data_IF_939967545835
#
_entry.id   IF_939967545835
#
_cell.length_a   1.000
_cell.length_b   1.000
_cell.length_c   1.000
_cell.angle_alpha   90.00
_cell.angle_beta   90.00
_cell.angle_gamma   90.00
#
_symmetry.space_group_name_H-M   'P 1'
#
loop_
_entity.id
_entity.type
_entity.pdbx_description
1 polymer ?
#
# COMPACT_ATOMS: atom_id res chain seq x y z
N UNK A 1 13.05 9.35 -27.98
CA UNK A 1 11.49 9.01 -27.10
C UNK A 1 11.34 8.30 -26.55
N UNK A 2 10.29 8.52 -25.46
CA UNK A 2 9.89 7.59 -24.87
C UNK A 2 9.66 8.11 -22.82
N UNK A 3 8.73 8.65 -22.47
CA UNK A 3 8.28 8.48 -21.10
C UNK A 3 8.13 7.15 -20.63
N UNK A 4 9.10 6.37 -19.76
CA UNK A 4 8.72 5.17 -18.59
C UNK A 4 7.73 6.03 -17.79
N UNK A 5 6.43 5.41 -17.89
CA UNK A 5 5.26 5.78 -16.44
C UNK A 5 6.09 5.22 -15.44
N UNK A 6 6.49 6.62 -14.43
CA UNK A 6 6.43 6.48 -12.82
C UNK A 6 4.57 6.26 -12.43
N UNK A 7 4.35 4.95 -12.50
CA UNK A 7 3.33 4.66 -11.76
C UNK A 7 3.93 4.35 -10.23
N UNK A 8 3.09 6.13 -9.21
CA UNK A 8 2.58 5.79 -8.12
C UNK A 8 2.14 7.00 -7.52
N UNK A 9 0.84 7.86 -7.70
CA UNK A 9 0.29 7.67 -6.23
C UNK A 9 -1.06 7.42 -6.12
N UNK A 10 -0.94 6.36 -5.64
CA UNK A 10 -2.34 4.97 -5.73
C UNK A 10 -2.45 4.75 -4.20
N UNK A 11 -1.51 4.45 -3.83
CA UNK A 11 -1.26 4.09 -2.20
C UNK A 11 -1.26 5.50 -0.92
N UNK A 12 -0.95 6.39 -1.07
CA UNK A 12 -1.02 7.16 -0.05
C UNK A 12 -2.56 8.09 0.13
N UNK A 13 -2.91 7.62 -0.92
CA UNK A 13 -4.83 8.44 -0.95
C UNK A 13 -5.98 7.77 -0.33
N UNK A 14 -5.60 6.13 -0.19
CA UNK A 14 -6.45 5.10 0.40
C UNK A 14 -5.37 4.66 2.38
N UNK A 15 -4.23 5.45 2.71
CA UNK A 15 -4.09 4.80 4.42
C UNK A 15 -4.74 5.98 4.88
N UNK A 16 -5.27 7.11 4.44
CA UNK A 16 -6.08 8.14 4.40
C UNK A 16 -7.98 7.66 5.11
N UNK A 17 -8.06 6.44 4.32
CA UNK A 17 -9.62 5.78 4.37
C UNK A 17 -9.75 5.32 5.82
N UNK A 18 -8.71 4.61 6.65
CA UNK A 18 -8.90 3.91 7.71
C UNK A 18 -9.67 4.89 8.81
N UNK A 19 -9.19 6.11 8.17
CA UNK A 19 -9.59 7.19 9.33
C UNK A 19 -11.14 7.11 9.26
N UNK A 20 -11.20 7.24 7.78
CA UNK A 20 -13.09 6.93 7.21
C UNK A 20 -13.68 5.37 7.69
N UNK A 21 -12.83 4.71 8.09
CA UNK A 21 -13.17 3.74 9.53
C UNK A 21 -13.90 4.53 10.72
N UNK A 22 -13.24 4.97 11.23
CA UNK A 22 -13.91 6.12 12.24
C UNK A 22 -15.12 6.65 11.92
N UNK A 23 -15.69 6.93 10.96
CA UNK A 23 -16.87 6.71 10.25
C UNK A 23 -17.96 5.97 10.99
N UNK A 24 -17.38 4.79 11.79
CA UNK A 24 -18.47 3.84 11.61
C UNK A 24 -18.25 3.28 13.36
N UNK A 25 -17.63 3.46 14.00
CA UNK A 25 -17.62 2.91 15.72
C UNK A 25 -18.42 3.82 16.60
N UNK A 26 -19.59 3.66 16.83
CA UNK A 26 -20.49 4.35 18.17
C UNK A 26 -21.53 5.33 17.23
N UNK A 27 -22.61 6.02 17.92
CA UNK A 27 -23.91 5.69 17.49
C UNK A 27 -23.96 6.99 16.67
N UNK A 28 -24.56 7.01 15.13
CA UNK A 28 -26.00 7.13 14.21
C UNK A 28 -25.93 8.47 13.90
N UNK A 29 -24.66 9.39 14.00
CA UNK A 29 -24.50 10.47 13.08
C UNK A 29 -23.31 11.42 13.09
N UNK A 30 -22.67 11.36 12.03
CA UNK A 30 -21.40 11.88 11.56
C UNK A 30 -21.50 13.31 10.55
N UNK A 31 -20.77 13.90 11.12
CA UNK A 31 -20.54 15.43 10.38
C UNK A 31 -19.01 15.55 9.92
N UNK A 32 -19.09 15.62 8.39
CA UNK A 32 -17.98 15.48 7.67
C UNK A 32 -17.47 16.94 7.57
N UNK A 33 -16.59 17.73 7.11
CA UNK A 33 -16.45 19.44 7.22
C UNK A 33 -14.81 18.70 5.79
N UNK A 34 -15.20 18.85 4.57
CA UNK A 34 -13.98 19.08 3.48
C UNK A 34 -13.97 20.62 3.22
N UNK A 35 -12.44 20.77 3.93
CA UNK A 35 -11.66 22.48 3.12
C UNK A 35 -10.64 22.36 1.86
N UNK A 36 -10.69 23.18 0.90
CA UNK A 36 -9.53 23.08 0.67
C UNK A 36 -8.79 24.52 0.91
N UNK A 37 -7.18 24.14 0.67
CA UNK A 37 -6.66 25.48 0.86
C UNK A 37 -6.58 25.98 -0.17
N UNK A 38 -6.75 27.73 -0.65
CA UNK A 38 -5.75 28.42 -1.55
C UNK A 38 -4.62 29.11 -1.41
N UNK A 39 -3.97 28.69 -2.53
CA UNK A 39 -2.28 29.46 -2.03
C UNK A 39 -2.85 30.80 -2.94
N UNK A 40 -2.15 31.56 -1.95
CA UNK A 40 -1.44 32.86 -2.34
C UNK A 40 -0.06 32.86 -2.95
N UNK A 41 -0.21 32.27 -4.15
CA UNK A 41 1.21 32.56 -5.10
C UNK A 41 1.59 34.04 -5.13
N UNK A 42 2.53 34.30 -4.68
CA UNK A 42 3.65 34.84 -5.58
C UNK A 42 4.51 34.18 -5.72
N UNK A 43 5.26 34.17 -7.15
CA UNK A 43 6.30 33.52 -7.91
C UNK A 43 7.40 32.65 -7.01
N UNK A 44 7.25 31.52 -7.20
CA UNK A 44 8.56 30.88 -6.56
C UNK A 44 8.40 28.86 -6.38
N UNK A 45 7.38 28.04 -6.08
CA UNK A 45 7.63 27.19 -6.60
C UNK A 45 7.14 26.56 -7.66
N UNK A 46 7.65 25.90 -8.31
CA UNK A 46 7.17 25.79 -9.77
C UNK A 46 6.24 24.35 -9.41
N UNK A 47 5.49 24.23 -9.76
CA UNK A 47 4.48 23.23 -10.01
C UNK A 47 5.15 21.91 -10.49
N UNK A 48 5.87 21.10 -9.62
CA UNK A 48 6.60 19.96 -10.58
C UNK A 48 7.69 19.81 -10.00
N UNK A 49 8.76 20.57 -9.21
CA UNK A 49 9.83 20.14 -8.20
C UNK A 49 8.94 19.20 -7.09
N UNK A 50 10.03 18.22 -7.49
CA UNK A 50 9.76 16.94 -6.93
C UNK A 50 9.77 16.80 -5.09
N UNK A 51 10.17 18.08 -4.75
CA UNK A 51 10.08 18.31 -2.85
C UNK A 51 9.14 19.37 -2.70
N UNK A 52 8.16 19.77 -3.68
CA UNK A 52 7.17 20.21 -3.30
C UNK A 52 5.95 19.95 -2.09
N UNK A 53 5.38 18.53 -2.39
CA UNK A 53 4.70 17.92 -1.99
C UNK A 53 5.05 17.58 0.10
N UNK A 54 6.74 17.26 0.05
CA UNK A 54 7.39 17.31 1.48
C UNK A 54 7.23 18.27 1.94
N UNK A 55 8.00 19.61 1.39
CA UNK A 55 7.60 20.94 2.26
C UNK A 55 6.53 21.10 2.76
N UNK A 56 5.27 21.01 1.61
CA UNK A 56 3.67 21.37 2.19
C UNK A 56 3.63 20.44 3.15
N UNK A 57 3.79 18.83 3.24
CA UNK A 57 3.57 18.40 4.42
C UNK A 57 3.83 18.81 5.61
N UNK A 58 5.57 19.41 5.68
CA UNK A 58 6.09 19.89 6.26
C UNK A 58 5.32 21.29 7.28
N UNK A 59 5.10 22.08 6.34
CA UNK A 59 4.55 23.17 6.69
C UNK A 59 3.34 22.91 6.95
N UNK A 60 2.33 21.63 6.97
CA UNK A 60 1.26 21.58 7.77
C UNK A 60 1.40 20.63 9.15
N UNK A 61 2.78 20.36 9.72
CA UNK A 61 2.92 19.38 10.40
C UNK A 61 2.18 20.75 11.90
N UNK A 62 1.82 19.49 12.98
CA UNK A 62 1.13 20.14 14.03
C UNK A 62 -0.44 20.42 14.08
N UNK A 63 -0.93 20.86 12.83
CA UNK A 63 -2.41 20.57 12.60
C UNK A 63 -3.04 20.02 13.23
N UNK A 64 -2.71 18.38 12.96
CA UNK A 64 -3.62 16.87 13.86
C UNK A 64 -3.24 17.16 15.25
N UNK A 65 -2.26 17.76 15.66
CA UNK A 65 -2.37 17.65 17.30
C UNK A 65 -3.18 18.71 17.76
N UNK A 66 -3.20 20.10 17.40
CA UNK A 66 -4.35 20.86 17.60
C UNK A 66 -5.57 20.46 17.59
N UNK A 67 -6.48 19.62 16.23
CA UNK A 67 -7.42 19.43 15.87
C UNK A 67 -8.19 18.23 16.44
N UNK A 68 -7.11 16.94 16.91
CA UNK A 68 -7.70 15.76 17.39
C UNK A 68 -8.27 15.96 18.56
N UNK A 69 -8.33 16.98 19.44
CA UNK A 69 -8.68 17.15 20.63
C UNK A 69 -10.16 17.50 20.82
N UNK A 70 -10.57 17.47 19.46
CA UNK A 70 -12.29 17.89 19.56
C UNK A 70 -12.99 16.92 18.22
N UNK A 71 -12.36 17.00 17.05
CA UNK A 71 -12.58 16.32 15.84
C UNK A 71 -11.15 15.25 15.69
N UNK A 72 -11.93 14.06 14.38
CA UNK A 72 -11.00 13.91 14.06
C UNK A 72 -10.52 14.25 12.35
N UNK A 73 -9.49 13.78 12.17
CA UNK A 73 -8.65 14.80 11.06
C UNK A 73 -8.29 13.83 9.89
N UNK A 74 -8.16 14.58 8.39
CA UNK A 74 -7.44 13.37 7.60
C UNK A 74 -7.18 14.83 6.41
N UNK A 75 -5.83 14.47 6.14
CA UNK A 75 -5.32 15.29 4.94
C UNK A 75 -4.20 14.75 3.85
N UNK A 76 -4.97 15.04 2.63
CA UNK A 76 -4.62 14.77 1.59
C UNK A 76 -3.94 15.87 0.36
N UNK A 77 -2.74 16.34 0.31
CA UNK A 77 -2.09 17.93 -0.28
C UNK A 77 -3.57 19.01 0.58
N UNK A 78 -3.55 19.45 -0.27
CA UNK A 78 -4.21 20.73 0.17
C UNK A 78 -5.97 20.46 0.37
N UNK A 79 -6.66 19.24 0.35
CA UNK A 79 -7.52 18.90 0.94
C UNK A 79 -7.31 18.30 2.09
N UNK A 80 -8.27 19.20 3.35
CA UNK A 80 -8.55 18.80 4.32
C UNK A 80 -9.88 18.27 4.98
N UNK A 81 -9.93 17.56 6.11
CA UNK A 81 -11.11 16.70 6.03
C UNK A 81 -11.32 16.77 7.55
N UNK A 82 -12.23 17.18 8.37
CA UNK A 82 -12.69 17.08 9.47
C UNK A 82 -13.79 16.04 9.58
N UNK A 83 -13.83 15.57 11.01
CA UNK A 83 -15.47 14.73 11.11
C UNK A 83 -15.92 14.54 12.69
N UNK A 84 -16.55 14.68 13.28
CA UNK A 84 -17.19 13.91 14.44
C UNK A 84 -18.31 12.95 14.34
N UNK A 85 -18.19 11.64 15.34
CA UNK A 85 -19.20 10.94 15.49
C UNK A 85 -19.62 11.08 16.69
N UNK A 86 -21.12 11.51 17.06
CA UNK A 86 -21.61 11.38 18.28
C UNK A 86 -23.49 10.88 18.04
N UNK A 87 -23.67 10.74 19.49
CA UNK A 87 -25.71 10.90 19.98
C UNK A 87 -26.05 12.30 19.49
N UNK A 88 -25.74 13.63 20.05
CA UNK A 88 -26.33 14.67 20.08
C UNK A 88 -25.75 15.61 18.72
N UNK A 89 -26.59 16.30 17.97
CA UNK A 89 -26.03 16.82 16.90
C UNK A 89 -25.24 17.98 17.28
N UNK A 90 -26.07 18.89 18.28
CA UNK A 90 -25.65 20.06 18.74
C UNK A 90 -24.62 19.67 18.98
N UNK A 91 -24.09 18.84 20.08
CA UNK A 91 -22.52 19.09 20.27
C UNK A 91 -21.82 18.47 19.11
N UNK A 92 -21.86 17.59 18.56
CA UNK A 92 -21.36 17.49 16.99
C UNK A 92 -20.66 18.60 16.11
N UNK A 93 -21.69 19.21 15.85
CA UNK A 93 -21.98 20.98 15.39
C UNK A 93 -21.17 21.71 15.96
N UNK A 94 -21.40 22.15 17.69
CA UNK A 94 -20.34 22.93 18.70
C UNK A 94 -19.08 22.32 18.33
N UNK A 95 -18.47 21.12 18.21
CA UNK A 95 -17.28 20.81 18.49
C UNK A 95 -16.61 20.60 17.25
N UNK A 96 -17.57 20.79 15.51
CA UNK A 96 -16.86 20.99 14.66
C UNK A 96 -16.45 22.59 13.94
N UNK A 97 -17.26 23.49 14.59
CA UNK A 97 -17.34 24.73 14.64
C UNK A 97 -16.53 25.32 15.80
N UNK A 98 -16.20 24.57 16.54
CA UNK A 98 -14.78 25.18 17.68
C UNK A 98 -13.77 24.85 16.57
N UNK A 99 -13.63 23.38 16.33
CA UNK A 99 -12.16 22.56 15.70
C UNK A 99 -12.18 23.39 14.27
N UNK A 100 -13.01 24.53 13.66
CA UNK A 100 -13.28 25.15 12.47
C UNK A 100 -12.43 26.51 13.21
N UNK A 101 -12.43 26.71 14.44
CA UNK A 101 -11.70 28.00 14.56
C UNK A 101 -10.92 28.00 14.85
N UNK A 102 -10.34 26.90 15.51
CA UNK A 102 -8.87 26.33 15.89
C UNK A 102 -8.42 26.25 14.72
N UNK A 103 -8.67 25.48 13.19
CA UNK A 103 -8.13 25.50 12.28
C UNK A 103 -7.80 27.27 11.59
N UNK A 104 -8.63 28.10 11.60
CA UNK A 104 -8.65 29.71 11.33
C UNK A 104 -7.72 29.88 11.78
N UNK A 105 -7.41 30.00 12.67
CA UNK A 105 -5.83 30.57 13.64
C UNK A 105 -4.74 29.91 12.87
N UNK A 106 -4.82 28.71 13.53
CA UNK A 106 -3.58 28.34 12.48
C UNK A 106 -3.43 28.73 11.24
N UNK A 107 -4.59 28.85 9.73
CA UNK A 107 -4.06 29.06 9.15
C UNK A 107 -4.02 30.64 9.05
N UNK A 108 -4.15 31.32 9.52
CA UNK A 108 -3.92 32.88 9.76
C UNK A 108 -2.08 32.73 10.11
N UNK A 109 -1.92 31.93 11.05
CA UNK A 109 -0.63 32.22 11.44
C UNK A 109 0.07 31.91 10.36
N UNK A 110 0.08 30.41 9.36
CA UNK A 110 0.74 29.96 8.75
C UNK A 110 0.41 30.38 7.46
N UNK A 111 -0.23 31.46 7.67
CA UNK A 111 -0.76 32.40 6.39
C UNK A 111 -0.96 31.88 4.95
N UNK A 112 -2.04 30.52 5.37
CA UNK A 112 -3.23 29.87 4.61
C UNK A 112 -4.47 30.65 4.63
N UNK A 113 -4.90 30.58 2.90
CA UNK A 113 -6.11 31.27 2.90
C UNK A 113 -6.64 29.66 2.73
N UNK A 114 -7.66 29.73 3.33
CA UNK A 114 -9.04 28.46 3.29
C UNK A 114 -10.02 28.82 2.26
N UNK A 115 -10.50 28.17 1.19
CA UNK A 115 -11.43 28.29 0.44
C UNK A 115 -12.97 27.66 0.58
N UNK A 116 -13.39 29.23 1.41
CA UNK A 116 -14.90 28.77 1.80
C UNK A 116 -15.84 28.27 0.56
N UNK A 117 -15.47 28.68 -0.78
CA UNK A 117 -16.75 28.56 -1.60
C UNK A 117 -16.46 26.86 -1.96
N UNK A 118 -15.11 26.74 -2.52
CA UNK A 118 -14.70 24.94 -2.41
C UNK A 118 -15.22 24.04 -1.44
N UNK A 119 -15.57 24.30 -0.21
CA UNK A 119 -15.55 23.66 1.18
C UNK A 119 -17.27 23.27 1.33
N UNK A 120 -17.51 22.21 1.46
CA UNK A 120 -18.88 21.61 2.19
C UNK A 120 -19.01 20.95 3.09
N UNK A 121 -20.38 20.66 3.84
CA UNK A 121 -20.94 19.44 4.85
C UNK A 121 -21.39 18.80 4.66
N UNK A 122 -21.11 17.59 4.93
CA UNK A 122 -21.88 16.22 4.60
C UNK A 122 -22.85 15.72 6.10
N UNK A 123 -23.73 15.16 6.08
CA UNK A 123 -24.04 14.71 7.37
C UNK A 123 -24.60 13.16 7.22
N UNK A 124 -23.93 12.46 7.87
CA UNK A 124 -24.48 11.05 7.81
C UNK A 124 -25.12 10.01 8.41
N UNK A 125 -26.07 10.24 8.59
CA UNK A 125 -27.04 8.87 9.40
C UNK A 125 -27.55 8.01 8.90
N UNK A 126 -27.79 6.84 9.88
CA UNK A 126 -29.24 6.21 9.88
C UNK A 126 -30.37 6.48 10.02
N UNK A 127 -30.84 7.18 10.74
CA UNK A 127 -31.79 7.87 11.34
C UNK A 127 -32.75 8.41 9.79
N UNK A 128 -33.54 7.57 9.60
CA UNK A 128 -34.20 8.59 8.22
C UNK A 128 -35.53 9.52 8.67
N UNK A 129 -35.01 10.18 9.70
CA UNK A 129 -36.02 11.09 10.29
C UNK A 129 -34.90 12.66 10.15
N UNK A 130 -33.76 12.24 9.91
CA UNK A 130 -32.58 13.01 10.00
C UNK A 130 -31.87 13.23 8.73
N UNK A 131 -32.68 12.91 7.52
CA UNK A 131 -31.95 12.43 6.31
C UNK A 131 -31.50 14.05 5.14
N UNK A 132 -32.71 14.82 5.65
CA UNK A 132 -33.02 16.01 5.17
C UNK A 132 -32.17 17.19 6.05
N UNK A 133 -31.52 16.46 6.38
CA UNK A 133 -30.81 17.56 8.25
C UNK A 133 -29.61 18.30 7.43
N UNK A 134 -29.78 19.91 7.55
CA UNK A 134 -28.52 20.81 7.21
C UNK A 134 -28.03 20.76 8.29
N UNK A 135 -26.99 20.40 8.52
CA UNK A 135 -25.95 20.97 10.13
C UNK A 135 -25.80 22.89 9.72
N UNK A 136 -25.60 23.16 10.74
CA UNK A 136 -25.48 24.70 11.10
C UNK A 136 -24.06 24.82 11.02
N UNK A 137 -22.65 24.77 10.05
CA UNK A 137 -21.15 25.16 10.32
C UNK A 137 -21.26 26.46 9.76
N UNK A 138 -20.64 26.70 10.59
CA UNK A 138 -20.29 28.01 9.93
C UNK A 138 -18.53 28.51 9.89
N UNK A 139 -18.25 29.26 8.87
CA UNK A 139 -16.71 29.61 8.29
C UNK A 139 -16.85 31.17 7.75
N UNK A 140 -15.86 31.82 8.68
CA UNK A 140 -15.84 33.28 8.39
C UNK A 140 -17.43 34.17 8.27
N UNK A 141 -18.05 33.58 9.67
CA UNK A 141 -19.45 34.16 9.86
C UNK A 141 -20.59 33.65 8.27
N UNK A 142 -20.27 33.28 7.18
CA UNK A 142 -21.19 32.39 6.43
C UNK A 142 -21.42 30.77 6.61
N UNK A 143 -22.52 30.57 6.56
CA UNK A 143 -22.64 29.24 6.34
C UNK A 143 -22.23 28.32 5.38
N UNK A 144 -21.92 27.37 5.45
CA UNK A 144 -20.95 26.14 4.54
C UNK A 144 -21.98 25.27 3.52
N UNK A 145 -21.96 24.92 2.21
CA UNK A 145 -22.79 24.71 2.00
C UNK A 145 -22.73 23.20 2.24
N UNK A 146 -24.20 22.69 2.63
CA UNK A 146 -24.34 21.09 2.91
C UNK A 146 -24.62 20.31 1.32
N UNK A 147 -23.84 19.08 1.42
CA UNK A 147 -23.26 18.28 0.08
C UNK A 147 -23.66 16.96 0.49
N UNK A 148 -25.00 16.42 0.19
CA UNK A 148 -25.99 14.99 0.73
C UNK A 148 -24.91 13.82 0.19
N UNK A 149 -23.94 14.18 -1.15
CA UNK A 149 -23.19 12.93 -1.58
C UNK A 149 -21.63 13.76 -1.98
N UNK A 150 -21.06 13.83 -1.00
CA UNK A 150 -19.81 14.49 -1.29
C UNK A 150 -18.33 13.58 -2.29
N UNK A 151 -17.88 14.00 -2.66
CA UNK A 151 -16.71 13.31 -3.38
C UNK A 151 -15.47 13.73 -2.59
N UNK A 152 -14.84 12.15 -2.13
CA UNK A 152 -13.52 12.48 -1.50
C UNK A 152 -12.89 11.76 -2.03
N UNK A 153 -11.35 12.29 -2.43
CA UNK A 153 -10.31 11.35 -3.02
C UNK A 153 -11.12 10.25 -3.70
N UNK A 154 -11.97 10.78 -5.00
CA UNK A 154 -12.28 10.04 -6.10
C UNK A 154 -13.52 9.05 -5.64
N UNK A 155 -14.03 8.89 -4.50
CA UNK A 155 -15.51 8.15 -4.20
C UNK A 155 -16.03 9.01 -3.80
N UNK A 156 -17.74 8.47 -4.13
CA UNK A 156 -18.92 9.11 -3.61
C UNK A 156 -19.35 8.79 -2.51
N UNK A 157 -19.54 9.41 -1.56
CA UNK A 157 -20.01 8.73 -0.38
C UNK A 157 -21.41 8.86 -0.22
N UNK A 158 -22.40 8.16 0.50
CA UNK A 158 -23.97 8.59 0.70
C UNK A 158 -24.23 8.22 1.79
N UNK A 159 -24.89 9.07 2.78
CA UNK A 159 -25.64 8.99 3.61
C UNK A 159 -25.90 8.01 4.75
N UNK A 160 -26.35 6.41 3.77
CA UNK A 160 -26.41 5.32 4.21
C UNK A 160 -25.36 4.35 4.11
N UNK A 161 -24.30 4.73 3.47
CA UNK A 161 -23.05 4.00 3.38
C UNK A 161 -23.45 2.41 2.03
N UNK A 162 -24.00 2.89 1.63
CA UNK A 162 -24.73 2.04 0.15
C UNK A 162 -23.74 1.26 -0.84
N UNK A 163 -22.94 2.36 -0.78
CA UNK A 163 -22.25 2.83 -2.37
C UNK A 163 -22.76 2.56 -3.83
N UNK A 164 -24.07 2.96 -3.67
CA UNK A 164 -24.84 2.90 -4.97
C UNK A 164 -24.22 3.92 -5.75
N UNK A 165 -24.71 5.10 -5.40
CA UNK A 165 -23.99 6.30 -6.27
C UNK A 165 -22.73 6.52 -6.80
N UNK A 166 -21.74 5.75 -5.49
CA UNK A 166 -20.71 5.76 -6.51
C UNK A 166 -20.42 4.65 -7.33
N UNK A 167 -21.06 3.37 -7.07
CA UNK A 167 -21.13 1.99 -8.52
C UNK A 167 -21.20 2.47 -9.37
N UNK A 168 -22.59 3.36 -9.44
CA UNK A 168 -23.29 3.97 -10.46
C UNK A 168 -22.21 4.90 -11.54
N UNK A 169 -21.33 5.84 -10.84
CA UNK A 169 -20.43 6.42 -11.08
C UNK A 169 -19.62 5.73 -12.20
N UNK A 170 -18.95 4.94 -11.45
CA UNK A 170 -17.76 3.68 -11.80
C UNK A 170 -18.63 3.24 -13.24
N UNK A 171 -19.78 2.71 -12.94
CA UNK A 171 -20.68 1.87 -14.33
C UNK A 171 -20.67 3.25 -15.57
N UNK A 172 -20.96 4.56 -15.38
CA UNK A 172 -21.23 5.38 -16.04
C UNK A 172 -19.68 5.68 -16.98
N UNK A 173 -18.46 6.04 -16.13
CA UNK A 173 -17.32 6.31 -16.24
C UNK A 173 -17.15 4.88 -16.99
N UNK A 174 -16.86 3.84 -17.12
CA UNK A 174 -16.16 2.66 -17.16
C UNK A 174 -16.67 2.21 -18.74
N UNK A 175 -18.51 2.71 -19.28
CA UNK A 175 -18.95 2.86 -20.17
C UNK A 175 -18.70 3.11 -21.07
N UNK A 176 -18.00 4.71 -21.13
CA UNK A 176 -17.45 6.01 -21.70
C UNK A 176 -16.25 5.00 -22.30
N UNK A 177 -15.31 4.37 -21.57
CA UNK A 177 -14.46 3.46 -21.99
C UNK A 177 -14.57 2.72 -22.83
N UNK A 178 -15.80 1.48 -22.49
CA UNK A 178 -15.96 0.52 -23.37
C UNK A 178 -16.54 0.95 -24.33
N UNK A 179 -16.79 2.12 -25.06
CA UNK A 179 -17.56 2.61 -26.41
C UNK A 179 -15.72 2.68 -27.04
N UNK A 180 -15.36 3.21 -26.18
CA UNK A 180 -13.47 3.09 -27.29
C UNK A 180 -13.11 1.74 -27.41
N UNK A 181 -13.29 0.80 -26.37
CA UNK A 181 -13.22 -0.76 -26.72
C UNK A 181 -13.81 -0.90 -27.97
N UNK A 182 -14.99 -0.64 -28.03
CA UNK A 182 -15.89 -1.25 -29.36
C UNK A 182 -15.35 -0.73 -30.34
N UNK A 183 -15.03 0.36 -30.80
CA UNK A 183 -14.69 1.26 -31.27
C UNK A 183 -13.44 0.45 -32.12
N UNK A 184 -12.18 0.39 -31.15
CA UNK A 184 -11.01 -0.68 -32.01
C UNK A 184 -11.31 -1.98 -32.11
N UNK A 185 -12.35 -2.68 -31.79
CA UNK A 185 -12.55 -4.28 -31.91
C UNK A 185 -13.50 -4.39 -32.90
N UNK A 186 -13.38 -3.55 -34.37
CA UNK A 186 -13.80 -3.49 -35.77
C UNK A 186 -13.50 -4.63 -36.13
N UNK A 187 -14.38 -5.27 -36.86
CA UNK A 187 -14.35 -6.73 -37.55
C UNK A 187 -13.51 -7.05 -39.05
N UNK A 188 -13.06 -6.00 -39.92
CA UNK A 188 -12.40 -5.74 -40.43
C UNK A 188 -11.13 -5.15 -40.87
N UNK A 189 -10.96 -4.15 -39.40
CA UNK A 189 -9.70 -3.89 -39.28
C UNK A 189 -8.98 -3.30 -37.94
N UNK A 190 -10.07 -4.21 -36.71
CA UNK A 190 -9.75 -4.57 -35.35
C UNK A 190 -9.00 -4.69 -34.78
N UNK A 191 -8.31 -4.41 -33.57
CA UNK A 191 -7.54 -4.91 -32.80
C UNK A 191 -7.27 -6.34 -32.27
N UNK A 192 -6.51 -6.90 -32.37
CA UNK A 192 -6.51 -8.99 -31.89
C UNK A 192 -6.73 -8.28 -30.25
N UNK A 193 -7.90 -9.89 -29.87
CA UNK A 193 -7.82 -10.08 -28.55
C UNK A 193 -6.87 -9.65 -27.61
N UNK A 194 -5.52 -10.07 -27.45
CA UNK A 194 -4.50 -9.37 -26.56
C UNK A 194 -4.39 -8.23 -26.58
N UNK A 195 -4.74 -6.88 -27.49
CA UNK A 195 -4.48 -5.69 -28.10
C UNK A 195 -6.13 -5.29 -26.98
N UNK A 196 -7.15 -5.71 -27.18
CA UNK A 196 -8.33 -5.46 -26.85
C UNK A 196 -8.37 -6.07 -25.23
N UNK A 197 -7.81 -6.59 -24.61
CA UNK A 197 -7.56 -6.93 -23.19
C UNK A 197 -6.68 -5.98 -22.61
N UNK A 198 -5.21 -5.90 -23.30
CA UNK A 198 -4.32 -5.22 -22.89
C UNK A 198 -5.30 -3.38 -22.55
N UNK A 199 -6.08 -3.04 -23.54
CA UNK A 199 -7.16 -1.73 -23.43
C UNK A 199 -7.81 -1.85 -22.35
N UNK A 200 -8.62 -2.83 -22.08
CA UNK A 200 -9.50 -3.16 -21.15
C UNK A 200 -8.32 -3.10 -19.74
N UNK A 201 -7.55 -3.57 -19.49
CA UNK A 201 -6.29 -3.85 -18.07
C UNK A 201 -5.80 -1.77 -18.32
N UNK A 202 -5.86 -1.51 -19.19
CA UNK A 202 -5.55 -0.32 -18.55
C UNK A 202 -6.31 0.87 -18.74
N UNK A 203 -7.43 0.83 -19.11
CA UNK A 203 -8.37 2.03 -19.56
C UNK A 203 -9.44 1.88 -18.29
N UNK A 204 -9.90 0.68 -18.57
CA UNK A 204 -11.43 0.59 -17.93
C UNK A 204 -11.33 -0.48 -16.41
N UNK A 205 -10.41 -1.53 -16.14
CA UNK A 205 -10.08 -2.00 -15.24
C UNK A 205 -9.59 -1.45 -13.97
N UNK A 206 -8.54 -0.08 -14.26
CA UNK A 206 -8.60 1.00 -13.01
C UNK A 206 -9.77 1.67 -12.34
N UNK A 207 -10.46 2.06 -13.41
CA UNK A 207 -12.01 2.62 -12.72
C UNK A 207 -12.58 1.88 -12.03
N UNK A 208 -13.00 0.23 -12.40
CA UNK A 208 -13.31 -0.70 -11.64
C UNK A 208 -13.12 -0.83 -10.25
N UNK A 209 -11.53 -0.64 -10.17
CA UNK A 209 -11.07 -1.26 -8.77
C UNK A 209 -10.22 -0.31 -8.16
N UNK A 210 -10.55 0.96 -8.47
CA UNK A 210 -10.11 2.45 -7.74
C UNK A 210 -10.89 2.43 -6.74
N UNK A 211 -10.79 2.26 -5.14
CA UNK A 211 -11.41 2.41 -4.00
C UNK A 211 -12.17 1.31 -3.73
N UNK A 212 -12.02 -0.06 -3.77
CA UNK A 212 -12.51 -1.11 -3.88
C UNK A 212 -12.11 -1.38 -2.23
N UNK A 213 -11.20 -1.26 -1.79
CA UNK A 213 -11.67 -1.38 -0.11
C UNK A 213 -12.68 -0.72 0.66
N UNK A 214 -13.08 0.43 -0.17
CA UNK A 214 -13.83 1.62 0.33
C UNK A 214 -15.74 0.72 -0.41
N UNK A 215 -15.53 0.01 -1.06
CA UNK A 215 -17.16 0.16 -1.47
C UNK A 215 -17.19 -1.76 -1.79
N UNK A 216 -16.10 -2.82 -1.74
CA UNK A 216 -17.14 -3.82 -1.84
C UNK A 216 -17.54 -4.55 -0.60
N UNK A 217 -17.76 -3.61 0.59
CA UNK A 217 -18.89 -3.95 1.13
C UNK A 217 -20.25 -3.96 0.78
N UNK A 218 -20.29 -3.58 -0.31
CA UNK A 218 -21.86 -3.39 -1.28
C UNK A 218 -22.42 -4.55 -1.01
N UNK A 219 -23.87 -4.18 -1.63
CA UNK A 219 -24.28 -5.86 -1.80
C UNK A 219 -24.24 -6.28 -3.16
N UNK A 220 -24.29 -7.86 -3.05
CA UNK A 220 -23.68 -8.51 -4.18
C UNK A 220 -24.79 -7.73 -5.87
N UNK A 221 -25.51 -7.75 -5.49
CA UNK A 221 -26.88 -6.93 -6.70
C UNK A 221 -25.94 -6.00 -7.04
N UNK A 222 -25.28 -5.00 -6.73
CA UNK A 222 -24.37 -3.78 -6.72
C UNK A 222 -23.08 -4.29 -7.16
N UNK A 223 -22.37 -5.23 -6.68
CA UNK A 223 -21.41 -5.66 -6.99
C UNK A 223 -21.39 -6.11 -8.31
N UNK A 224 -22.29 -6.95 -8.63
CA UNK A 224 -22.79 -7.74 -10.13
C UNK A 224 -23.12 -6.84 -11.18
N UNK A 225 -23.42 -5.43 -10.91
CA UNK A 225 -23.52 -4.28 -12.05
C UNK A 225 -22.36 -4.22 -12.42
N UNK A 226 -20.86 -3.96 -11.47
CA UNK A 226 -19.35 -3.81 -11.86
C UNK A 226 -19.21 -5.10 -12.50
N UNK A 227 -19.56 -6.11 -12.46
CA UNK A 227 -18.84 -7.34 -13.20
C UNK A 227 -19.80 -7.55 -14.60
N UNK A 228 -20.89 -6.71 -14.30
CA UNK A 228 -21.37 -7.09 -15.52
C UNK A 228 -20.57 -5.86 -16.87
N UNK A 229 -20.09 -4.76 -16.51
CA UNK A 229 -19.26 -4.31 -17.33
C UNK A 229 -18.03 -4.95 -17.57
N UNK A 230 -17.65 -5.47 -17.14
CA UNK A 230 -16.39 -6.47 -17.18
C UNK A 230 -16.88 -7.34 -18.17
N UNK A 231 -17.91 -8.33 -18.25
CA UNK A 231 -18.43 -9.02 -19.21
C UNK A 231 -18.67 -8.59 -20.43
N UNK A 232 -19.48 -7.37 -20.21
CA UNK A 232 -19.27 -6.43 -21.71
C UNK A 232 -17.93 -6.33 -22.45
N UNK A 233 -16.95 -5.78 -21.66
CA UNK A 233 -15.68 -5.84 -22.57
C UNK A 233 -15.04 -7.03 -22.68
N UNK A 234 -14.86 -8.65 -22.08
CA UNK A 234 -14.71 -9.81 -22.60
C UNK A 234 -15.18 -10.31 -23.34
N UNK A 235 -16.74 -9.90 -23.41
CA UNK A 235 -17.56 -10.29 -24.92
C UNK A 235 -17.04 -9.45 -26.43
N UNK A 236 -16.71 -8.19 -26.16
CA UNK A 236 -15.90 -7.33 -26.95
C UNK A 236 -14.39 -8.22 -27.62
N UNK A 237 -13.88 -8.43 -26.62
CA UNK A 237 -12.53 -9.04 -26.61
C UNK A 237 -12.23 -10.76 -27.47
N UNK A 238 -13.54 -11.12 -27.25
CA UNK A 238 -13.57 -12.80 -27.88
C UNK A 238 -14.56 -12.83 -28.96
N UNK A 239 -15.06 -12.07 -29.26
CA UNK A 239 -16.73 -12.25 -30.08
C UNK A 239 -17.56 -12.53 -29.79
N UNK A 240 -17.75 -13.08 -28.84
CA UNK A 240 -18.95 -14.17 -27.88
C UNK A 240 -20.39 -13.52 -28.12
N UNK A 241 -21.32 -14.12 -28.45
CA UNK A 241 -22.13 -13.79 -28.12
C UNK A 241 -23.28 -14.19 -26.51
N UNK A 242 -24.52 -13.19 -26.57
CA UNK A 242 -24.52 -13.10 -25.27
C UNK A 242 -25.08 -14.40 -24.87
N UNK A 243 -25.37 -15.16 -25.56
CA UNK A 243 -25.78 -16.94 -24.95
C UNK A 243 -25.31 -17.41 -24.67
N UNK A 244 -23.27 -17.47 -24.63
CA UNK A 244 -22.04 -18.05 -24.19
C UNK A 244 -22.10 -18.04 -22.38
N UNK A 245 -22.12 -18.83 -22.01
CA UNK A 245 -21.88 -18.79 -20.41
C UNK A 245 -20.77 -17.69 -20.11
N UNK A 246 -21.13 -16.92 -19.16
CA UNK A 246 -19.92 -15.96 -18.13
C UNK A 246 -18.92 -16.51 -18.04
N UNK A 247 -18.88 -17.44 -17.34
CA UNK A 247 -17.64 -18.11 -16.80
C UNK A 247 -16.32 -18.61 -18.04
N UNK A 248 -17.13 -19.00 -19.06
CA UNK A 248 -16.44 -18.99 -20.54
C UNK A 248 -15.97 -17.63 -21.25
N UNK A 249 -16.34 -17.27 -21.56
CA UNK A 249 -16.24 -15.89 -21.75
C UNK A 249 -15.18 -15.38 -20.83
N UNK A 250 -14.90 -15.01 -19.64
CA UNK A 250 -14.24 -14.52 -18.62
C UNK A 250 -13.16 -16.04 -19.14
N UNK A 251 -12.89 -17.17 -18.95
CA UNK A 251 -11.75 -17.60 -19.18
C UNK A 251 -11.52 -17.31 -20.58
N UNK A 252 -12.10 -17.48 -21.62
CA UNK A 252 -11.28 -17.06 -23.28
C UNK A 252 -10.89 -15.70 -22.90
N UNK A 253 -11.52 -14.68 -22.25
CA UNK A 253 -10.85 -13.47 -22.03
C UNK A 253 -9.52 -13.01 -21.62
N UNK A 254 -9.00 -14.29 -20.88
CA UNK A 254 -7.94 -14.51 -19.96
C UNK A 254 -8.30 -13.04 -18.94
N UNK A 255 -9.59 -13.31 -18.22
CA UNK A 255 -10.06 -12.12 -17.39
C UNK A 255 -10.49 -13.21 -16.19
N UNK A 256 -9.93 -12.77 -14.99
CA UNK A 256 -10.96 -13.36 -14.02
C UNK A 256 -11.94 -12.16 -13.48
N UNK A 257 -12.74 -12.92 -12.68
CA UNK A 257 -14.09 -12.17 -11.82
C UNK A 257 -13.43 -11.04 -10.95
N UNK A 258 -14.52 -10.11 -11.08
CA UNK A 258 -14.00 -9.05 -10.42
C UNK A 258 -13.81 -9.20 -9.02
N UNK A 259 -15.01 -10.21 -8.18
CA UNK A 259 -15.24 -10.64 -7.04
C UNK A 259 -13.78 -11.28 -6.49
N UNK A 260 -13.10 -12.02 -7.10
CA UNK A 260 -11.85 -12.66 -7.11
C UNK A 260 -10.33 -11.60 -6.41
N UNK A 261 -10.18 -11.20 -8.03
CA UNK A 261 -9.37 -10.16 -7.68
C UNK A 261 -9.57 -9.11 -6.75
N UNK A 262 -11.12 -8.78 -6.43
CA UNK A 262 -11.03 -8.19 -5.03
C UNK A 262 -11.10 -8.42 -3.89
N UNK A 263 -10.97 -9.70 -3.70
CA UNK A 263 -10.54 -10.18 -2.85
C UNK A 263 -9.31 -10.52 -2.17
N UNK A 264 -8.73 -10.42 -3.09
CA UNK A 264 -7.23 -10.78 -3.16
C UNK A 264 -6.63 -9.07 -2.61
N UNK A 265 -7.19 -8.37 -3.59
CA UNK A 265 -6.83 -6.38 -2.73
C UNK A 265 -7.11 -6.32 -2.28
N UNK A 266 -8.32 -6.37 -1.66
CA UNK A 266 -8.48 -6.23 0.37
C UNK A 266 -7.59 -7.20 0.98
N UNK A 267 -7.36 -8.19 1.39
CA UNK A 267 -6.52 -8.82 1.57
C UNK A 267 -5.02 -8.47 1.98
N UNK A 268 -4.40 -8.08 0.52
CA UNK A 268 -3.10 -7.69 0.14
C UNK A 268 -2.86 -6.10 0.71
N UNK A 269 -4.08 -5.24 0.77
CA UNK A 269 -4.78 -3.76 1.23
C UNK A 269 -4.52 -3.85 2.57
N UNK A 270 -5.27 -4.91 3.65
CA UNK A 270 -5.43 -4.73 5.16
C UNK A 270 -4.27 -5.02 5.76
N UNK A 271 -3.96 -6.36 5.15
CA UNK A 271 -2.41 -6.90 5.93
C UNK A 271 -1.28 -5.74 5.40
N UNK A 272 -1.12 -4.90 4.15
CA UNK A 272 -0.11 -3.64 4.04
C UNK A 272 -0.51 -2.93 5.47
N UNK A 273 -1.71 -2.54 5.65
CA UNK A 273 -1.73 -1.57 6.62
C UNK A 273 -1.57 -1.80 8.40
N UNK A 274 -2.15 -3.09 8.40
CA UNK A 274 -1.24 -3.73 9.71
C UNK A 274 0.06 -3.92 9.63
N UNK A 275 0.64 -4.48 9.09
CA UNK A 275 1.93 -4.96 8.80
C UNK A 275 2.55 -3.20 9.41
N UNK A 276 2.16 -2.16 9.02
CA UNK A 276 2.78 -0.88 9.49
C UNK A 276 3.27 -0.56 11.13
N UNK A 277 3.01 -1.59 12.00
CA UNK A 277 2.41 -1.75 13.33
C UNK A 277 2.00 -0.67 14.10
N UNK A 278 2.45 -0.25 15.72
CA UNK A 278 1.34 0.74 16.61
C UNK A 278 1.87 1.57 16.18
N UNK A 279 3.01 2.22 15.90
CA UNK A 279 3.43 3.70 15.59
C UNK A 279 3.20 4.25 13.86
N UNK A 280 1.70 3.65 13.52
CA UNK A 280 1.15 3.98 12.63
C UNK A 280 0.04 4.13 13.30
N UNK A 281 -1.10 5.53 12.97
CA UNK A 281 -2.37 5.18 13.50
C UNK A 281 -3.88 4.76 13.38
N UNK A 282 -3.60 4.64 11.45
CA UNK A 282 -4.55 3.77 10.65
C UNK A 282 -4.20 2.15 10.96
N UNK A 283 -2.70 1.70 10.97
CA UNK A 283 -2.52 0.18 11.51
C UNK A 283 -3.14 0.20 13.44
N UNK A 284 -3.09 1.70 14.29
CA UNK A 284 -3.09 1.13 15.62
C UNK A 284 -5.15 1.07 15.73
N UNK A 285 -5.24 1.46 14.74
CA UNK A 285 -6.98 2.24 14.37
C UNK A 285 -7.38 0.55 14.48
N UNK A 286 -7.02 -0.38 13.17
CA UNK A 286 -7.39 -0.79 12.90
C UNK A 286 -7.23 -2.28 13.44
N UNK A 287 -6.01 -2.55 14.20
CA UNK A 287 -5.99 -3.42 15.43
C UNK A 287 -6.40 -3.24 16.45
N UNK A 288 -6.95 -2.36 16.48
CA UNK A 288 -7.97 -1.68 17.88
C UNK A 288 -9.24 -2.09 17.48
N UNK A 289 -10.06 -2.25 16.00
CA UNK A 289 -10.77 -2.00 15.91
C UNK A 289 -11.88 -2.83 16.32
N UNK A 290 -13.58 -2.51 17.33
CA UNK A 290 -13.94 -3.43 17.49
C UNK A 290 -15.28 -3.45 16.61
N UNK A 291 -16.03 -4.62 16.61
CA UNK A 291 -17.80 -4.21 15.87
C UNK A 291 -18.44 -3.84 17.01
N UNK A 292 -18.74 -2.53 16.96
CA UNK A 292 -20.02 -2.19 17.90
C UNK A 292 -21.44 -2.26 17.29
N UNK A 293 -21.51 -2.84 16.13
CA UNK A 293 -22.45 -3.34 15.85
C UNK A 293 -24.69 -3.61 16.75
N UNK A 294 -25.53 -2.48 16.76
CA UNK A 294 -26.39 -2.91 17.04
C UNK A 294 -27.85 -3.29 15.46
N UNK A 295 -27.17 -2.83 14.10
CA UNK A 295 -27.57 -3.20 12.78
C UNK A 295 -27.12 -3.67 11.67
N UNK A 296 -27.17 -4.78 11.17
CA UNK A 296 -26.32 -5.73 9.79
C UNK A 296 -26.53 -4.73 8.84
N UNK A 297 -25.43 -3.78 9.11
CA UNK A 297 -24.85 -3.13 7.76
C UNK A 297 -23.18 -3.63 7.56
N UNK A 298 -22.94 -4.17 6.07
CA UNK A 298 -21.47 -4.76 5.94
C UNK A 298 -20.99 -3.37 6.05
N UNK A 299 -19.64 -3.51 6.67
CA UNK A 299 -18.57 -2.46 6.44
C UNK A 299 -17.10 -3.04 6.08
N UNK A 300 -16.55 -2.14 5.43
CA UNK A 300 -14.96 -2.96 5.07
C UNK A 300 -14.33 -3.92 6.08
N UNK A 301 -14.29 -3.56 7.40
CA UNK A 301 -13.65 -4.36 7.99
C UNK A 301 -14.44 -5.46 8.54
N UNK A 302 -15.75 -5.16 8.87
CA UNK A 302 -16.90 -6.50 9.20
C UNK A 302 -16.60 -7.16 8.09
N UNK A 303 -16.59 -7.12 6.91
CA UNK A 303 -16.38 -8.15 5.39
C UNK A 303 -14.88 -8.48 5.61
N UNK A 304 -14.16 -7.99 5.95
CA UNK A 304 -12.52 -8.09 5.76
C UNK A 304 -12.76 -9.17 7.60
N UNK A 305 -13.16 -9.04 8.37
CA UNK A 305 -13.22 -9.83 9.18
C UNK A 305 -13.96 -11.53 9.09
N UNK A 306 -15.24 -11.25 8.49
CA UNK A 306 -16.12 -12.26 8.20
C UNK A 306 -15.11 -13.44 7.28
N UNK A 307 -14.82 -12.73 6.45
CA UNK A 307 -13.88 -13.38 5.31
C UNK A 307 -12.75 -13.94 5.31
N UNK A 308 -12.06 -13.77 6.73
CA UNK A 308 -10.58 -13.75 7.75
C UNK A 308 -9.86 -13.81 6.41
N UNK A 309 -9.51 -12.32 6.05
CA UNK A 309 -8.57 -12.07 5.27
C UNK A 309 -7.12 -11.45 6.01
N UNK A 310 -7.72 -11.18 6.96
CA UNK A 310 -6.43 -10.47 8.04
C UNK A 310 -5.53 -11.70 8.57
N UNK A 311 -4.54 -11.56 8.04
CA UNK A 311 -3.26 -12.81 8.62
C UNK A 311 -2.93 -12.00 10.01
N UNK A 312 -2.97 -13.52 10.70
CA UNK A 312 -2.39 -13.51 12.22
C UNK A 312 -0.50 -12.68 12.21
N UNK A 313 0.00 -13.63 11.25
CA UNK A 313 1.13 -13.93 10.97
C UNK A 313 1.75 -12.44 10.01
N UNK A 314 0.95 -11.69 9.76
CA UNK A 314 1.45 -10.43 9.20
C UNK A 314 3.07 -9.59 9.54
N UNK A 315 4.42 -9.73 9.29
CA UNK A 315 4.99 -9.06 9.84
C UNK A 315 4.87 -7.49 9.69
N UNK A 316 6.18 -6.93 10.71
CA UNK A 316 5.54 -5.76 10.93
C UNK A 316 6.71 -5.08 9.40
N UNK A 317 5.91 -3.79 9.23
CA UNK A 317 6.99 -3.05 8.19
C UNK A 317 6.93 -1.68 8.49
N UNK A 318 8.49 -1.61 8.67
CA UNK A 318 8.19 -0.26 9.26
C UNK A 318 8.48 0.78 8.05
N UNK A 319 7.80 2.58 8.17
CA UNK A 319 8.44 2.98 6.92
C UNK A 319 9.25 4.04 7.12
N UNK A 320 10.20 3.86 8.66
CA UNK A 320 11.26 4.49 8.92
C UNK A 320 12.46 3.94 8.95
N UNK A 321 13.50 4.53 7.74
CA UNK A 321 14.78 3.87 7.69
C UNK A 321 15.61 3.07 9.17
N UNK A 322 15.99 2.09 8.88
CA UNK A 322 16.59 1.26 10.32
C UNK A 322 18.03 1.86 10.45
N UNK A 323 18.94 2.52 9.87
CA UNK A 323 19.73 3.27 9.81
C UNK A 323 19.97 4.15 9.57
N UNK A 324 20.59 5.40 9.91
CA UNK A 324 20.49 6.97 9.64
C UNK A 324 21.15 6.65 8.06
N UNK A 325 21.02 7.72 7.03
CA UNK A 325 21.51 7.78 6.01
C UNK A 325 23.37 8.13 5.89
N UNK A 326 23.12 9.32 6.90
CA UNK A 326 24.53 10.17 6.97
C UNK A 326 25.53 8.78 8.33
N UNK A 327 24.93 8.08 8.60
CA UNK A 327 26.25 6.57 9.40
C UNK A 327 26.52 5.96 8.67
N UNK A 328 25.48 5.24 7.49
CA UNK A 328 25.69 4.55 6.45
C UNK A 328 26.19 3.00 6.85
N UNK A 329 26.57 2.37 6.26
CA UNK A 329 27.01 1.04 6.87
C UNK A 329 28.05 0.97 6.29
N UNK A 330 29.38 1.63 7.17
CA UNK A 330 30.62 1.22 7.72
C UNK A 330 31.34 0.02 7.30
N UNK A 331 32.44 -0.60 6.83
CA UNK A 331 32.58 -1.91 6.36
C UNK A 331 31.93 -3.47 5.86
N UNK A 332 30.98 -2.80 5.48
CA UNK A 332 30.22 -3.64 4.24
C UNK A 332 29.98 -3.19 3.06
N UNK A 333 30.47 -4.29 2.63
CA UNK A 333 30.87 -4.12 1.09
C UNK A 333 29.50 -5.61 0.38
N UNK A 334 29.12 -4.75 -0.78
CA UNK A 334 28.08 -5.77 -1.47
C UNK A 334 28.66 -5.88 -2.93
N UNK A 335 28.66 -7.10 -3.58
CA UNK A 335 29.55 -7.48 -4.29
C UNK A 335 28.42 -8.05 -5.12
N UNK A 336 27.73 -7.39 -6.16
CA UNK A 336 26.39 -8.10 -7.20
C UNK A 336 27.10 -8.52 -8.58
N UNK A 337 28.44 -8.08 -9.23
CA UNK A 337 29.07 -8.49 -10.01
C UNK A 337 30.28 -9.03 -9.48
N UNK A 338 30.82 -9.76 -11.60
CA UNK A 338 31.82 -10.20 -11.11
C UNK A 338 33.12 -9.60 -11.67
N UNK A 339 34.32 -10.12 -11.72
CA UNK A 339 35.39 -8.86 -12.10
C UNK A 339 35.09 -9.72 -13.77
N UNK A 340 34.44 -10.26 -14.86
CA UNK A 340 33.98 -10.29 -15.83
C UNK A 340 32.88 -10.33 -15.85
N UNK A 341 31.88 -9.62 -16.74
CA UNK A 341 30.44 -9.56 -17.23
C UNK A 341 30.51 -10.55 -18.24
N UNK A 342 29.72 -11.63 -17.26
CA UNK A 342 28.91 -13.00 -17.78
C UNK A 342 27.78 -13.52 -17.98
N UNK A 343 26.94 -13.57 -18.98
CA UNK A 343 25.56 -14.24 -19.24
C UNK A 343 25.16 -15.36 -19.13
N UNK A 344 24.54 -15.32 -17.81
CA UNK A 344 24.51 -16.99 -18.05
C UNK A 344 24.15 -17.79 -18.74
N UNK A 345 22.94 -17.14 -19.73
CA UNK A 345 22.58 -17.99 -21.35
C UNK A 345 23.73 -18.62 -22.15
N UNK A 346 24.49 -17.62 -22.40
CA UNK A 346 26.12 -17.82 -23.17
C UNK A 346 27.26 -18.44 -23.05
N UNK A 347 27.16 -18.81 -21.70
CA UNK A 347 28.00 -19.13 -20.64
C UNK A 347 28.01 -20.12 -20.06
N UNK A 348 29.57 -21.39 -20.86
CA UNK A 348 29.21 -23.17 -20.28
C UNK A 348 29.18 -23.03 -18.42
N UNK A 349 28.27 -24.02 -17.92
CA UNK A 349 28.44 -23.72 -16.52
C UNK A 349 29.72 -24.49 -16.04
N UNK A 350 30.58 -25.08 -16.54
CA UNK A 350 31.78 -25.16 -16.12
C UNK A 350 32.90 -24.28 -15.85
N UNK A 351 32.73 -23.44 -16.35
CA UNK A 351 33.67 -22.32 -16.47
C UNK A 351 33.03 -21.34 -15.17
N UNK A 352 31.30 -21.05 -15.23
CA UNK A 352 31.13 -20.24 -14.17
C UNK A 352 31.21 -20.48 -12.52
N UNK A 353 31.21 -22.19 -12.52
CA UNK A 353 31.93 -22.74 -11.44
C UNK A 353 33.63 -22.47 -10.95
N UNK A 354 33.82 -23.09 -12.37
CA UNK A 354 35.81 -21.88 -12.32
C UNK A 354 35.56 -20.98 -11.53
N UNK A 355 34.98 -20.09 -12.02
CA UNK A 355 35.37 -18.17 -11.52
C UNK A 355 34.97 -18.68 -10.11
N UNK A 356 33.45 -19.00 -9.56
CA UNK A 356 33.27 -19.04 -8.32
C UNK A 356 34.42 -19.35 -7.58
N UNK A 357 34.26 -20.77 -7.64
CA UNK A 357 35.44 -21.49 -7.41
C UNK A 357 36.86 -20.74 -6.94
N UNK A 358 37.30 -20.10 -8.25
CA UNK A 358 38.70 -18.95 -7.74
C UNK A 358 38.33 -18.19 -6.82
N UNK A 359 37.47 -17.48 -7.08
CA UNK A 359 36.77 -16.56 -5.96
C UNK A 359 36.81 -16.85 -4.38
N UNK A 360 36.25 -18.02 -4.68
CA UNK A 360 36.31 -18.41 -2.83
C UNK A 360 37.74 -18.99 -2.79
N UNK A 361 38.34 -19.54 -3.24
CA UNK A 361 39.68 -19.94 -2.82
C UNK A 361 40.87 -18.91 -3.00
N UNK A 362 40.37 -17.42 -3.05
CA UNK A 362 41.09 -16.41 -2.23
C UNK A 362 40.96 -15.65 -1.34
N UNK A 363 39.74 -16.36 -0.62
CA UNK A 363 39.37 -15.82 0.72
C UNK A 363 40.59 -16.48 1.63
N UNK A 364 40.94 -15.46 2.38
CA UNK A 364 41.74 -15.71 3.68
C UNK A 364 41.33 -16.87 4.54
N UNK A 365 42.26 -17.97 4.78
CA UNK A 365 41.55 -18.51 5.85
C UNK A 365 41.64 -18.17 7.32
N UNK A 366 41.39 -17.16 7.48
CA UNK A 366 41.73 -16.49 8.82
C UNK A 366 39.92 -15.90 9.34
N UNK A 367 39.72 -15.90 7.49
CA UNK A 367 37.92 -14.92 7.61
C UNK A 367 36.89 -16.22 7.73
N UNK A 368 35.87 -15.23 8.38
CA UNK A 368 34.52 -16.50 7.67
C UNK A 368 34.02 -16.57 7.10
N UNK A 369 33.42 -17.69 6.07
CA UNK A 369 32.82 -18.01 5.27
C UNK A 369 31.38 -18.36 5.59
N UNK A 370 30.36 -17.53 5.11
CA UNK A 370 28.75 -18.63 5.70
C UNK A 370 28.01 -18.27 4.15
N UNK A 371 27.89 -19.46 4.24
CA UNK A 371 27.18 -19.45 2.75
C UNK A 371 26.10 -20.31 3.26
N UNK A 372 25.12 -19.52 2.06
CA UNK A 372 23.17 -19.52 2.76
C UNK A 372 22.66 -20.13 1.09
N UNK A 373 21.20 -21.13 1.61
CA UNK A 373 20.28 -21.32 0.42
C UNK A 373 19.29 -21.29 1.09
N UNK A 374 18.01 -20.92 0.82
CA UNK A 374 16.65 -20.70 0.69
C UNK A 374 16.24 -21.70 -0.30
N UNK A 375 15.33 -22.68 -0.22
CA UNK A 375 14.30 -23.27 -0.47
C UNK A 375 13.18 -23.37 -0.24
N UNK A 376 12.02 -23.47 -1.32
CA UNK A 376 10.52 -23.85 -1.09
C UNK A 376 10.06 -25.01 -1.65
N UNK A 377 9.45 -25.84 -1.28
CA UNK A 377 9.04 -27.21 -1.94
C UNK A 377 7.43 -27.08 -2.74
N UNK A 378 6.69 -27.90 -3.73
CA UNK A 378 5.73 -27.66 -4.29
C UNK A 378 4.65 -27.85 -3.29
N UNK A 379 4.74 -27.85 -2.03
CA UNK A 379 3.76 -28.46 -1.17
C UNK A 379 3.81 -26.72 0.10
N UNK A 380 4.31 -25.60 -0.75
CA UNK A 380 4.59 -24.42 -0.32
C UNK A 380 5.12 -24.33 1.45
N UNK A 381 5.86 -25.62 1.65
CA UNK A 381 7.13 -25.60 2.56
C UNK A 381 8.34 -25.42 2.20
N UNK A 382 8.82 -24.33 3.53
CA UNK A 382 9.74 -23.91 3.27
C UNK A 382 11.25 -23.78 4.04
N UNK A 383 12.03 -24.04 4.02
CA UNK A 383 13.10 -24.02 4.32
C UNK A 383 14.61 -23.09 4.34
N UNK A 384 15.75 -22.93 5.70
CA UNK A 384 16.92 -21.82 5.12
C UNK A 384 18.10 -23.43 5.58
N UNK A 385 18.94 -23.10 4.57
CA UNK A 385 20.19 -24.07 4.93
C UNK A 385 21.73 -22.72 5.43
N UNK A 386 22.08 -22.88 6.13
CA UNK A 386 23.57 -22.30 6.39
C UNK A 386 24.79 -23.35 6.65
N UNK A 387 25.66 -22.79 6.10
CA UNK A 387 27.04 -23.50 6.20
C UNK A 387 27.85 -22.43 6.50
N UNK A 388 28.83 -22.49 8.04
CA UNK A 388 29.68 -21.13 8.08
C UNK A 388 30.75 -22.41 8.96
N UNK A 389 31.39 -21.67 7.93
CA UNK A 389 33.13 -22.62 7.76
C UNK A 389 34.50 -20.87 8.63
N UNK A 390 34.68 -21.24 10.08
CA UNK A 390 35.21 -20.44 11.29
C UNK A 390 36.56 -20.75 10.80
N UNK A 391 37.42 -20.36 11.50
CA UNK A 391 39.22 -20.51 11.46
C UNK A 391 39.28 -22.35 12.21
N UNK A 392 38.14 -22.52 13.11
CA UNK A 392 38.38 -23.11 13.98
C UNK A 392 37.68 -24.81 14.04
N UNK A 393 36.67 -24.29 13.36
CA UNK A 393 35.26 -25.26 12.64
C UNK A 393 34.13 -25.13 12.04
N UNK A 394 33.61 -25.75 11.22
CA UNK A 394 32.21 -26.08 10.16
C UNK A 394 31.15 -26.09 11.60
N UNK A 395 30.41 -25.33 11.13
CA UNK A 395 28.81 -25.79 11.39
C UNK A 395 27.85 -25.30 10.31
N UNK A 396 26.83 -26.30 10.60
CA UNK A 396 25.85 -26.40 9.81
C UNK A 396 24.44 -26.22 10.16
N UNK A 397 24.07 -25.37 9.49
CA UNK A 397 22.37 -25.35 10.34
C UNK A 397 21.18 -25.09 8.99
N UNK A 398 20.16 -25.86 9.60
CA UNK A 398 19.06 -26.43 8.91
C UNK A 398 17.85 -25.52 9.77
N UNK A 399 16.86 -24.51 9.11
CA UNK A 399 16.31 -23.93 9.85
C UNK A 399 14.61 -24.63 9.04
N UNK A 400 13.65 -24.65 9.42
CA UNK A 400 12.28 -25.64 9.23
C UNK A 400 11.86 -23.57 8.92
N UNK A 401 11.66 -23.14 8.31
CA UNK A 401 10.60 -21.73 7.85
C UNK A 401 9.37 -21.55 8.34
N UNK A 402 8.39 -21.32 8.05
CA UNK A 402 6.96 -21.29 8.71
C UNK A 402 6.13 -21.22 6.98
N UNK A 403 5.10 -22.34 6.85
CA UNK A 403 4.69 -22.64 5.46
C UNK A 403 4.53 -20.71 4.76
N UNK A 404 4.45 -21.91 3.18
CA UNK A 404 4.13 -20.29 2.38
C UNK A 404 5.18 -18.98 1.96
N UNK A 405 5.92 -19.03 2.91
CA UNK A 405 7.09 -18.50 3.08
C UNK A 405 7.82 -18.47 1.19
N UNK A 406 8.16 -17.12 0.99
CA UNK A 406 8.49 -17.51 -0.66
C UNK A 406 10.09 -17.66 0.06
N UNK A 407 11.00 -18.19 -1.67
CA UNK A 407 12.42 -18.37 -1.59
C UNK A 407 13.40 -17.29 -0.84
N UNK A 408 12.66 -16.01 -1.88
CA UNK A 408 13.44 -15.03 -1.11
C UNK A 408 13.46 -14.63 -0.07
N UNK A 409 12.52 -15.13 1.20
CA UNK A 409 12.26 -15.09 2.31
C UNK A 409 13.60 -15.93 2.98
N UNK A 410 13.21 -17.24 2.42
CA UNK A 410 14.34 -18.25 2.97
C UNK A 410 15.76 -17.74 2.93
N UNK A 411 16.43 -17.03 1.63
CA UNK A 411 17.52 -16.73 1.51
C UNK A 411 17.42 -15.69 2.62
N UNK A 412 16.83 -14.60 2.55
CA UNK A 412 17.41 -13.87 4.00
C UNK A 412 17.50 -14.05 5.08
N UNK A 413 16.23 -15.04 5.59
CA UNK A 413 16.23 -15.96 6.75
C UNK A 413 17.78 -16.56 7.00
N UNK A 414 18.32 -16.57 5.91
CA UNK A 414 19.64 -17.87 6.10
C UNK A 414 20.42 -16.59 6.57
N UNK A 415 20.57 -15.61 5.85
CA UNK A 415 21.63 -14.91 5.78
C UNK A 415 21.57 -14.40 7.51
N UNK A 416 20.38 -13.79 8.02
CA UNK A 416 20.25 -13.89 9.34
C UNK A 416 20.48 -14.79 10.24
N UNK A 417 20.13 -15.57 10.15
CA UNK A 417 20.73 -17.01 10.83
C UNK A 417 22.39 -17.07 10.74
N UNK A 418 22.86 -16.89 9.43
CA UNK A 418 24.19 -16.96 9.80
C UNK A 418 24.87 -15.90 10.37
N UNK A 419 24.43 -14.50 10.58
CA UNK A 419 25.13 -13.64 11.39
C UNK A 419 24.86 -13.90 12.48
N UNK A 420 23.73 -14.10 13.44
CA UNK A 420 23.28 -14.09 14.50
C UNK A 420 24.04 -15.04 15.09
N UNK A 421 25.06 -15.92 14.49
CA UNK A 421 25.71 -16.99 14.79
C UNK A 421 27.00 -16.76 15.05
N UNK A 422 27.49 -15.93 14.23
CA UNK A 422 28.76 -15.38 14.25
C UNK A 422 29.36 -13.76 15.29
N UNK A 423 28.03 -13.21 16.03
CA UNK A 423 27.80 -12.67 16.72
C UNK A 423 28.68 -12.53 18.00
N UNK A 424 28.71 -14.01 18.21
CA UNK A 424 29.75 -14.40 19.69
C UNK A 424 31.05 -15.14 19.64
N UNK A 425 31.62 -14.80 17.71
CA UNK A 425 32.61 -15.01 17.61
C UNK A 425 33.78 -13.93 18.03
N UNK A 426 35.12 -14.02 18.26
CA UNK A 426 35.53 -12.67 18.78
C UNK A 426 37.05 -12.48 17.69
N UNK A 427 37.09 -13.54 17.14
CA UNK A 427 38.69 -13.61 16.48
C UNK A 427 38.71 -14.65 15.46
N UNK A 428 38.63 -13.28 13.97
CA UNK A 428 38.60 -13.61 12.76
C UNK A 428 38.73 -12.14 11.90
N UNK A 429 39.16 -11.99 10.83
CA UNK A 429 39.83 -11.32 10.21
C UNK A 429 38.36 -10.70 9.15
N UNK A 430 37.92 -10.96 8.36
CA UNK A 430 36.65 -10.28 7.33
C UNK A 430 35.53 -11.39 7.53
N UNK A 431 34.44 -10.91 7.03
CA UNK A 431 33.20 -12.15 7.07
C UNK A 431 33.14 -12.19 5.59
N UNK A 432 33.18 -12.79 5.01
CA UNK A 432 32.37 -12.91 3.74
C UNK A 432 30.87 -14.18 3.56
N UNK A 433 29.97 -13.53 3.24
CA UNK A 433 28.65 -13.93 2.61
C UNK A 433 28.30 -14.25 1.28
N UNK A 434 28.36 -15.74 1.03
CA UNK A 434 28.40 -16.38 0.13
C UNK A 434 26.61 -16.78 -0.40
N UNK A 435 26.10 -15.87 -1.21
CA UNK A 435 24.79 -16.27 -1.44
C UNK A 435 24.67 -16.18 -3.08
N UNK A 436 23.74 -17.25 -3.59
CA UNK A 436 23.58 -17.52 -4.88
C UNK A 436 21.91 -16.35 -4.89
N UNK A 437 21.52 -16.31 -4.43
CA UNK A 437 20.46 -14.67 -4.42
C UNK A 437 20.80 -13.21 -4.48
N UNK A 438 20.70 -12.95 -5.87
CA UNK A 438 21.08 -11.74 -6.22
C UNK A 438 20.13 -10.70 -5.73
N UNK A 439 18.43 -11.27 -5.73
CA UNK A 439 17.70 -10.45 -5.12
C UNK A 439 17.55 -10.03 -3.59
N UNK A 440 18.18 -11.17 -3.03
CA UNK A 440 18.98 -10.76 -1.47
C UNK A 440 19.52 -9.66 -1.32
N UNK A 441 20.98 -9.75 -1.64
CA UNK A 441 21.45 -8.68 -2.07
C UNK A 441 21.18 -7.61 -2.35
N UNK A 442 20.74 -7.32 -4.00
CA UNK A 442 20.21 -6.31 -4.79
C UNK A 442 19.65 -5.29 -2.80
N UNK A 443 18.44 -6.39 -2.86
CA UNK A 443 17.58 -6.12 -1.65
C UNK A 443 18.39 -4.86 -0.49
N UNK A 444 19.56 -5.57 -0.01
CA UNK A 444 19.94 -5.24 1.38
C UNK A 444 20.90 -4.00 0.90
N UNK A 445 21.25 -4.30 -0.46
CA UNK A 445 22.24 -2.66 -1.04
C UNK A 445 21.36 -1.94 -0.82
N UNK A 446 19.66 -1.89 -1.27
CA UNK A 446 19.54 -0.89 -1.01
C UNK A 446 18.60 -0.35 0.18
N UNK A 447 19.54 -0.47 1.42
CA UNK A 447 19.57 -0.57 2.68
C UNK A 447 18.61 0.99 2.70
N UNK A 448 18.37 1.69 2.52
CA UNK A 448 17.40 2.96 2.52
C UNK A 448 16.48 2.78 2.21
N UNK A 449 15.46 2.08 1.64
CA UNK A 449 14.40 1.20 1.65
C UNK A 449 13.84 0.05 1.97
N UNK A 450 14.70 -0.51 2.80
CA UNK A 450 14.24 -1.83 3.63
C UNK A 450 13.27 -1.28 4.95
N UNK A 451 12.52 -1.82 4.44
CA UNK A 451 11.17 -1.31 5.95
C UNK A 451 11.29 -2.83 6.38
N UNK A 452 11.23 -4.00 5.95
CA UNK A 452 11.00 -5.82 6.48
C UNK A 452 11.48 -5.99 7.62
N UNK A 453 11.05 -6.89 8.62
CA UNK A 453 11.52 -6.93 9.72
C UNK A 453 13.08 -7.82 10.02
N UNK A 454 13.06 -8.54 9.12
CA UNK A 454 14.16 -9.49 8.47
C UNK A 454 14.93 -8.59 8.08
N UNK A 455 14.96 -7.93 7.11
CA UNK A 455 16.02 -7.07 6.52
C UNK A 455 16.80 -6.09 7.55
N UNK A 456 15.48 -5.25 8.38
CA UNK A 456 16.40 -4.42 9.58
C UNK A 456 17.23 -5.23 10.23
N UNK A 457 16.50 -6.19 10.65
CA UNK A 457 17.33 -7.60 11.46
C UNK A 457 18.76 -7.20 11.26
N UNK A 458 19.00 -7.86 9.79
CA UNK A 458 20.11 -8.13 9.00
C UNK A 458 21.12 -6.61 9.24
N UNK A 459 20.17 -5.75 8.70
CA UNK A 459 21.38 -4.37 8.25
C UNK A 459 21.54 -4.18 10.03
N UNK A 460 21.04 -4.53 11.17
CA UNK A 460 21.93 -4.02 12.12
C UNK A 460 22.62 -5.06 12.53
N UNK A 461 23.15 -6.03 12.30
CA UNK A 461 23.74 -7.24 12.65
C UNK A 461 25.10 -6.77 11.88
N UNK A 462 24.68 -6.50 10.18
CA UNK A 462 25.69 -6.44 9.40
C UNK A 462 26.43 -5.13 9.58
N UNK A 463 25.76 -3.74 10.42
CA UNK A 463 26.13 -2.49 11.35
C UNK A 463 27.00 -2.70 12.14
N UNK A 464 26.85 -3.76 13.04
CA UNK A 464 27.48 -4.28 14.63
C UNK A 464 29.16 -4.60 14.05
N UNK A 465 29.08 -5.55 13.08
CA UNK A 465 30.03 -6.47 12.87
C UNK A 465 30.53 -5.58 11.77
N UNK A 466 30.47 -4.81 11.24
CA UNK A 466 31.01 -4.09 10.48
C UNK A 466 32.06 -2.52 10.90
N UNK A 467 31.80 -2.47 12.05
CA UNK A 467 32.42 -1.86 13.01
C UNK A 467 33.89 -2.01 13.50
N UNK A 468 33.61 -3.73 13.61
CA UNK A 468 34.89 -4.21 14.14
C UNK A 468 35.79 -5.16 13.02
N UNK A 469 34.99 -5.36 11.74
CA UNK A 469 35.45 -6.52 10.97
C UNK A 469 34.72 -6.10 9.39
N UNK A 470 35.77 -6.29 8.68
CA UNK A 470 34.83 -6.05 6.95
C UNK A 470 33.83 -7.26 6.90
N UNK A 471 32.93 -6.68 6.02
CA UNK A 471 31.94 -7.89 5.57
C UNK A 471 31.45 -7.62 4.54
N UNK A 472 32.03 -8.64 3.47
CA UNK A 472 31.82 -8.86 1.87
C UNK A 472 30.53 -9.72 1.77
N UNK A 473 29.22 -9.09 1.19
CA UNK A 473 27.75 -9.70 0.45
C UNK A 473 28.28 -10.17 -0.98
#
# INVERSE_FOLDING_TARGET
MGPLAIRQPGQSAIAHWCDLEVWRGHPTRVLSLSLTTAQSYKPGCPSGVSVGPIFFAIYLTGIEELLTRRCEIGIFADDIVLWKSGAQVEVIESDVNLALGDLREFADHHKLILNANKSYVSFFTTNKKLYNYEPRVKFDGQNISTVKHPKYLGVLLDPEFTCNKHIQSLITKSRRRLNILKYISGRDWGANAETLRTTYIALIRPILEYGLPVYFCASDSNLQKLERVQLSAARIITEFRNGCPNKIVLYEADLQPLRFRGRAGLEKYFNKLISYGSHNHTSLFLRGWKSNQRLKKNRPMSLVTELNLISREVECHSLKNCIDPSEGLLGVFFHTELQQAVNKADTVPALMKQMALQLINEIPGVDIQIYTDGSRNEENQSGSGIYIKTPREVRKIKLRNPDNYLVFRSELLAIEAGLEVIMNENNYGAVWILSDSRSSIQHLKDWNNVGDRTCISILKLLRHIGVDHEVHL
#
